data_IF_368069395381
#
_entry.id   IF_368069395381
#
_cell.length_a   1.000
_cell.length_b   1.000
_cell.length_c   1.000
_cell.angle_alpha   90.00
_cell.angle_beta   90.00
_cell.angle_gamma   90.00
#
_symmetry.space_group_name_H-M   'P 1'
#
loop_
_entity.id
_entity.type
_entity.pdbx_description
1 polymer ?
#
# COMPACT_ATOMS: atom_id res chain seq x y z
N UNK A 1 -21.46 3.43 -16.93
CA UNK A 1 -20.64 2.52 -17.02
C UNK A 1 -18.96 2.96 -16.15
N UNK A 2 -18.41 4.32 -16.40
CA UNK A 2 -16.89 4.15 -16.21
C UNK A 2 -16.93 4.47 -14.86
N UNK A 3 -18.01 4.94 -13.94
CA UNK A 3 -17.53 4.89 -12.50
C UNK A 3 -17.75 3.67 -11.95
N UNK A 4 -18.61 2.29 -12.31
CA UNK A 4 -18.53 1.03 -12.41
C UNK A 4 -16.96 -0.03 -12.88
N UNK A 5 -16.47 0.86 -13.67
CA UNK A 5 -15.37 0.49 -13.80
C UNK A 5 -14.25 0.76 -12.87
N UNK A 6 -13.85 1.83 -12.30
CA UNK A 6 -13.39 2.99 -11.78
C UNK A 6 -13.77 2.41 -10.22
N UNK A 7 -15.17 1.83 -9.81
CA UNK A 7 -15.15 1.32 -8.22
C UNK A 7 -14.99 -0.54 -8.21
N UNK A 8 -14.75 -0.67 -9.63
CA UNK A 8 -14.05 -2.12 -9.79
C UNK A 8 -12.78 -2.24 -9.23
N UNK A 9 -12.13 -1.36 -10.08
CA UNK A 9 -10.37 -1.37 -10.62
C UNK A 9 -9.96 -0.82 -9.24
N UNK A 10 -10.83 0.21 -7.77
CA UNK A 10 -10.25 -0.14 -6.41
C UNK A 10 -10.64 -0.87 -6.09
N UNK A 11 -11.51 -1.87 -6.21
CA UNK A 11 -11.25 -3.22 -5.40
C UNK A 11 -10.47 -4.04 -5.41
N UNK A 12 -9.87 -4.33 -7.28
CA UNK A 12 -9.03 -4.88 -7.47
C UNK A 12 -7.60 -4.77 -6.88
N UNK A 13 -7.43 -3.64 -6.97
CA UNK A 13 -5.70 -3.15 -6.14
C UNK A 13 -6.22 -3.64 -4.67
N UNK A 14 -7.14 -3.64 -4.01
CA UNK A 14 -6.71 -3.70 -2.60
C UNK A 14 -6.79 -5.52 -2.48
N UNK A 15 -7.80 -6.31 -2.70
CA UNK A 15 -8.03 -7.58 -2.25
C UNK A 15 -6.96 -8.36 -3.55
N UNK A 16 -6.58 -9.42 -2.66
CA UNK A 16 -5.72 -10.46 -3.40
C UNK A 16 -6.05 -11.33 -4.51
N UNK A 17 -6.10 -11.63 -6.06
CA UNK A 17 -6.55 -11.88 -6.91
C UNK A 17 -7.42 -11.25 -7.16
N UNK A 18 -7.45 -9.78 -7.08
CA UNK A 18 -8.39 -8.92 -7.34
C UNK A 18 -9.33 -8.57 -8.29
N UNK A 19 -8.60 -8.90 -9.38
CA UNK A 19 -10.03 -9.68 -10.73
C UNK A 19 -11.11 -9.99 -10.59
N UNK A 20 -11.13 -11.23 -9.92
CA UNK A 20 -12.21 -12.31 -9.89
C UNK A 20 -13.36 -12.00 -8.70
N UNK A 21 -12.32 -11.54 -7.78
CA UNK A 21 -12.98 -10.84 -6.64
C UNK A 21 -13.84 -9.48 -6.83
N UNK A 22 -12.99 -9.00 -7.07
CA UNK A 22 -14.00 -7.04 -7.26
C UNK A 22 -14.81 -7.44 -8.59
N UNK A 23 -14.64 -8.37 -9.25
CA UNK A 23 -15.86 -8.32 -10.21
C UNK A 23 -17.41 -9.01 -9.82
N UNK A 24 -17.37 -9.71 -8.60
CA UNK A 24 -18.10 -10.76 -8.24
C UNK A 24 -19.06 -9.46 -7.19
N UNK A 25 -18.47 -8.57 -6.66
CA UNK A 25 -19.02 -7.56 -5.34
C UNK A 25 -20.04 -6.84 -6.56
N UNK A 26 -21.13 -7.28 -6.03
CA UNK A 26 -22.44 -6.42 -6.63
C UNK A 26 -22.19 -4.77 -5.94
N UNK A 27 -22.59 -4.02 -6.88
CA UNK A 27 -22.38 -2.42 -6.56
C UNK A 27 -23.98 -2.16 -6.86
N UNK A 28 -24.17 -0.73 -6.10
CA UNK A 28 -25.64 -0.64 -6.13
C UNK A 28 -26.20 -0.23 -7.36
N UNK A 29 -25.28 -0.05 -8.16
CA UNK A 29 -25.71 -0.17 -9.64
C UNK A 29 -25.86 -1.22 -10.06
N UNK A 30 -25.13 -2.32 -10.56
CA UNK A 30 -25.69 -3.57 -10.54
C UNK A 30 -27.15 -4.25 -9.75
N UNK A 31 -27.59 -4.13 -8.78
CA UNK A 31 -28.49 -3.59 -7.94
C UNK A 31 -29.81 -3.20 -8.66
N UNK A 32 -29.35 -2.02 -8.60
CA UNK A 32 -30.25 -1.38 -9.27
C UNK A 32 -31.47 -1.95 -10.46
N UNK A 33 -30.32 -2.70 -11.65
CA UNK A 33 -30.92 -3.05 -13.02
C UNK A 33 -31.23 -4.62 -12.26
N UNK A 34 -31.80 -5.24 -11.65
CA UNK A 34 -32.41 -6.88 -11.04
C UNK A 34 -31.48 -7.47 -12.04
N UNK A 35 -30.29 -7.74 -11.73
CA UNK A 35 -29.35 -8.44 -12.62
C UNK A 35 -29.43 -9.79 -11.96
N UNK A 36 -29.48 -11.06 -11.86
CA UNK A 36 -29.16 -12.01 -11.42
C UNK A 36 -27.38 -12.10 -10.35
N UNK A 37 -27.12 -12.43 -9.34
CA UNK A 37 -25.49 -12.88 -9.19
C UNK A 37 -24.81 -14.07 -10.62
N UNK A 38 -25.82 -15.30 -10.42
CA UNK A 38 -25.06 -16.45 -11.64
C UNK A 38 -24.62 -15.30 -12.94
N UNK A 39 -25.89 -14.58 -13.63
CA UNK A 39 -25.53 -14.01 -15.26
C UNK A 39 -24.12 -12.66 -14.66
N UNK A 40 -24.36 -12.02 -13.62
CA UNK A 40 -23.21 -11.41 -13.01
C UNK A 40 -21.63 -11.62 -13.17
N UNK A 41 -21.71 -12.96 -12.41
CA UNK A 41 -20.69 -13.84 -12.16
C UNK A 41 -20.32 -14.20 -13.85
N UNK A 42 -20.99 -14.34 -14.28
CA UNK A 42 -20.78 -14.89 -15.75
C UNK A 42 -20.43 -14.17 -16.58
N UNK A 43 -20.97 -12.82 -16.70
CA UNK A 43 -20.42 -11.89 -17.40
C UNK A 43 -19.23 -11.61 -16.81
N UNK A 44 -18.93 -11.44 -15.73
CA UNK A 44 -17.22 -11.06 -15.49
C UNK A 44 -16.16 -11.57 -15.40
N UNK A 45 -16.77 -13.13 -15.74
CA UNK A 45 -15.83 -14.50 -15.78
C UNK A 45 -15.43 -14.11 -17.54
N UNK A 46 -16.80 -13.68 -18.49
CA UNK A 46 -15.99 -13.80 -19.74
C UNK A 46 -15.27 -12.47 -20.07
N UNK A 47 -15.69 -11.32 -18.91
CA UNK A 47 -14.43 -10.29 -19.61
C UNK A 47 -13.36 -10.78 -18.79
N UNK A 48 -12.70 -11.13 -17.89
CA UNK A 48 -11.63 -11.67 -17.59
C UNK A 48 -10.87 -12.66 -18.45
N UNK A 49 -12.08 -14.10 -19.25
CA UNK A 49 -10.94 -14.15 -20.41
C UNK A 49 -10.76 -13.72 -21.20
N UNK A 50 -11.23 -12.52 -21.75
CA UNK A 50 -11.16 -12.15 -23.18
C UNK A 50 -10.29 -11.23 -22.77
N UNK A 51 -9.88 -10.36 -21.73
CA UNK A 51 -8.55 -9.80 -21.08
C UNK A 51 -7.89 -10.61 -21.43
N UNK A 52 -7.74 -11.99 -20.68
CA UNK A 52 -6.42 -12.91 -20.86
C UNK A 52 -5.89 -13.70 -21.96
N UNK A 53 -7.36 -13.66 -23.16
CA UNK A 53 -7.05 -13.67 -24.35
C UNK A 53 -6.69 -12.89 -25.08
N UNK A 54 -7.06 -11.24 -24.74
CA UNK A 54 -6.62 -10.41 -25.84
C UNK A 54 -4.70 -10.23 -25.64
N UNK A 55 -4.42 -10.59 -24.66
CA UNK A 55 -2.82 -10.34 -24.43
C UNK A 55 -2.31 -10.91 -25.24
N UNK A 56 -2.84 -12.16 -25.46
CA UNK A 56 -2.02 -13.63 -26.65
C UNK A 56 -1.68 -12.93 -27.96
N UNK A 57 -2.39 -11.97 -28.32
CA UNK A 57 -2.51 -11.09 -29.49
C UNK A 57 -1.49 -10.40 -29.94
N UNK A 58 -0.91 -9.69 -28.43
CA UNK A 58 -0.20 -8.84 -28.32
C UNK A 58 1.45 -9.48 -28.32
N UNK A 59 1.23 -10.61 -27.15
CA UNK A 59 2.27 -11.53 -26.31
C UNK A 59 3.14 -12.02 -27.56
N UNK A 60 2.49 -13.12 -28.57
CA UNK A 60 2.97 -13.86 -29.08
C UNK A 60 3.82 -12.67 -30.58
N UNK A 61 3.40 -11.57 -31.19
CA UNK A 61 4.48 -10.98 -32.13
C UNK A 61 5.20 -10.37 -31.39
N UNK A 62 5.14 -10.27 -30.13
CA UNK A 62 6.63 -9.66 -29.50
C UNK A 62 7.69 -10.69 -28.79
N UNK A 63 7.31 -11.58 -28.46
CA UNK A 63 8.35 -13.05 -28.45
C UNK A 63 8.92 -13.26 -30.18
N UNK A 64 8.01 -13.57 -31.02
CA UNK A 64 8.48 -13.60 -31.97
C UNK A 64 9.87 -12.39 -32.34
N UNK A 65 9.16 -11.31 -32.73
CA UNK A 65 10.12 -10.28 -33.03
C UNK A 65 10.90 -10.79 -32.14
N UNK A 66 11.49 -10.61 -30.67
CA UNK A 66 12.33 -10.30 -29.98
C UNK A 66 13.22 -11.82 -30.10
N UNK A 67 12.54 -13.37 -30.98
CA UNK A 67 13.12 -14.09 -30.95
C UNK A 67 13.91 -14.48 -31.98
N UNK A 68 13.68 -13.55 -33.38
CA UNK A 68 14.19 -13.07 -34.50
C UNK A 68 15.20 -11.81 -34.15
N UNK A 69 15.42 -10.82 -33.51
CA UNK A 69 16.18 -9.95 -33.69
C UNK A 69 17.50 -10.59 -32.96
N UNK A 70 16.88 -10.48 -31.31
CA UNK A 70 18.22 -11.00 -30.48
C UNK A 70 18.82 -12.29 -30.55
N UNK A 71 20.27 -12.49 -30.53
CA UNK A 71 20.82 -13.60 -30.86
C UNK A 71 20.83 -14.81 -29.05
N UNK A 72 21.11 -13.60 -28.21
CA UNK A 72 20.57 -14.06 -26.86
C UNK A 72 19.54 -14.25 -26.28
N UNK A 73 18.59 -15.21 -26.99
CA UNK A 73 17.20 -15.15 -26.14
C UNK A 73 17.00 -15.76 -25.14
N UNK A 74 16.49 -15.10 -23.66
CA UNK A 74 16.15 -15.86 -22.79
C UNK A 74 15.29 -16.61 -22.87
N UNK A 75 14.02 -16.37 -24.12
CA UNK A 75 12.49 -16.37 -24.13
C UNK A 75 12.62 -17.72 -25.26
N UNK A 76 12.33 -19.18 -25.57
CA UNK A 76 12.31 -19.88 -25.90
C UNK A 76 10.54 -19.73 -27.14
N UNK A 77 10.76 -19.27 -28.31
CA UNK A 77 9.37 -19.39 -28.85
C UNK A 77 8.37 -20.57 -29.04
N UNK A 78 8.91 -21.30 -28.73
CA UNK A 78 8.09 -22.72 -28.40
C UNK A 78 7.18 -22.53 -27.45
N UNK A 79 7.15 -21.20 -26.36
CA UNK A 79 6.21 -20.85 -25.26
C UNK A 79 5.12 -20.55 -26.19
N UNK A 80 4.56 -20.65 -27.28
CA UNK A 80 3.84 -19.91 -28.15
C UNK A 80 2.84 -21.10 -28.05
N UNK A 81 3.24 -22.03 -28.80
CA UNK A 81 2.64 -23.61 -28.75
C UNK A 81 1.30 -23.90 -27.71
N UNK A 82 1.83 -24.09 -26.39
CA UNK A 82 0.65 -24.47 -25.59
C UNK A 82 -0.08 -23.39 -25.23
N UNK A 83 0.07 -22.33 -25.48
CA UNK A 83 -0.71 -20.83 -25.27
C UNK A 83 -1.68 -21.37 -26.55
N UNK A 84 -1.23 -21.28 -27.82
CA UNK A 84 -2.50 -21.79 -28.66
C UNK A 84 -3.18 -22.34 -28.24
N UNK A 85 -3.14 -24.04 -27.90
CA UNK A 85 -3.72 -25.04 -27.71
C UNK A 85 -4.44 -24.80 -26.21
N UNK A 86 -3.84 -24.11 -25.51
CA UNK A 86 -5.08 -23.94 -24.04
C UNK A 86 -6.02 -23.34 -24.88
N UNK A 87 -5.56 -21.66 -25.22
CA UNK A 87 -6.83 -21.31 -26.01
C UNK A 87 -7.72 -21.77 -27.01
N UNK A 88 -7.20 -22.62 -28.30
CA UNK A 88 -8.06 -23.96 -28.59
C UNK A 88 -9.03 -24.78 -28.10
N UNK A 89 -8.34 -25.29 -26.89
CA UNK A 89 -9.10 -26.20 -26.25
C UNK A 89 -10.48 -25.32 -25.37
N UNK A 90 -10.46 -24.07 -24.97
CA UNK A 90 -11.42 -23.41 -24.69
C UNK A 90 -12.08 -22.99 -25.79
N UNK A 91 -12.01 -22.52 -26.84
CA UNK A 91 -13.12 -21.86 -27.50
C UNK A 91 -14.03 -23.31 -28.38
N UNK A 92 -13.23 -24.48 -28.42
CA UNK A 92 -14.23 -26.14 -28.59
C UNK A 92 -14.91 -25.83 -27.53
N UNK A 93 -14.20 -26.13 -26.12
CA UNK A 93 -15.13 -26.30 -25.20
C UNK A 93 -16.50 -25.67 -25.38
N UNK A 94 -16.56 -24.49 -24.94
CA UNK A 94 -17.20 -23.06 -24.96
C UNK A 94 -18.08 -23.51 -26.23
N UNK A 95 -17.65 -23.52 -27.30
CA UNK A 95 -18.39 -24.00 -28.47
C UNK A 95 -19.54 -25.32 -28.51
N UNK A 96 -19.05 -26.27 -27.92
CA UNK A 96 -19.65 -27.96 -28.01
C UNK A 96 -20.57 -27.43 -26.31
N UNK A 97 -20.26 -26.95 -25.44
CA UNK A 97 -21.35 -26.34 -24.52
C UNK A 97 -22.33 -25.77 -24.79
N UNK A 98 -22.64 -24.79 -26.06
CA UNK A 98 -23.13 -23.51 -26.29
C UNK A 98 -23.75 -24.82 -27.63
N UNK A 99 -23.85 -25.52 -27.86
CA UNK A 99 -24.37 -26.35 -29.10
C UNK A 99 -25.01 -27.96 -28.06
N UNK A 100 -24.87 -27.63 -27.57
CA UNK A 100 -24.72 -29.01 -26.10
C UNK A 100 -24.35 -30.29 -26.30
N UNK A 101 -23.20 -30.12 -27.22
CA UNK A 101 -22.44 -31.68 -27.63
C UNK A 101 -21.48 -32.34 -26.52
N UNK A 102 -20.23 -32.46 -26.82
CA UNK A 102 -19.79 -33.70 -25.88
C UNK A 102 -19.42 -33.08 -24.51
N UNK A 103 -19.14 -32.22 -24.51
CA UNK A 103 -18.89 -30.79 -23.17
C UNK A 103 -19.63 -30.82 -22.27
N UNK A 104 -20.96 -30.64 -23.00
CA UNK A 104 -22.29 -30.38 -22.26
C UNK A 104 -22.70 -31.59 -21.11
N UNK A 105 -22.87 -32.94 -22.48
CA UNK A 105 -22.91 -33.87 -21.50
C UNK A 105 -22.03 -34.46 -20.55
N UNK A 106 -20.56 -34.11 -20.62
CA UNK A 106 -19.48 -34.41 -19.41
C UNK A 106 -20.18 -33.76 -18.35
N UNK A 107 -19.97 -32.18 -18.28
CA UNK A 107 -20.60 -31.61 -17.33
C UNK A 107 -21.66 -31.78 -16.43
N UNK A 108 -22.78 -31.88 -17.31
CA UNK A 108 -24.12 -32.79 -17.04
C UNK A 108 -24.36 -33.82 -16.00
N UNK A 109 -23.19 -34.54 -16.58
CA UNK A 109 -22.91 -35.98 -15.78
C UNK A 109 -22.11 -35.89 -14.42
N UNK A 110 -21.25 -35.41 -14.82
CA UNK A 110 -19.84 -35.16 -13.51
C UNK A 110 -20.32 -33.86 -12.65
N UNK A 111 -20.95 -33.28 -12.83
CA UNK A 111 -20.77 -31.54 -12.15
C UNK A 111 -22.17 -31.21 -12.16
N UNK A 112 -23.42 -31.85 -11.36
CA UNK A 112 -24.89 -31.37 -12.11
C UNK A 112 -25.01 -30.05 -11.89
N UNK A 113 -24.46 -30.07 -10.63
CA UNK A 113 -24.99 -28.05 -9.91
C UNK A 113 -24.45 -27.07 -10.61
N UNK A 114 -23.45 -27.52 -11.31
CA UNK A 114 -22.68 -26.75 -12.24
C UNK A 114 -23.21 -26.49 -13.54
N UNK A 115 -24.15 -27.52 -14.44
CA UNK A 115 -25.07 -27.58 -15.16
C UNK A 115 -26.22 -26.40 -14.97
N UNK A 116 -26.66 -26.61 -13.88
CA UNK A 116 -28.25 -25.97 -13.41
C UNK A 116 -27.61 -24.24 -13.44
N UNK A 117 -26.64 -24.07 -12.52
CA UNK A 117 -25.88 -22.49 -12.77
C UNK A 117 -25.82 -22.23 -14.43
N UNK A 118 -25.32 -22.95 -14.87
CA UNK A 118 -24.77 -22.36 -16.46
C UNK A 118 -26.21 -22.23 -17.23
N UNK A 119 -26.82 -23.65 -17.27
CA UNK A 119 -28.50 -23.47 -17.75
C UNK A 119 -29.19 -21.90 -17.73
N UNK A 120 -29.55 -21.89 -16.25
CA UNK A 120 -29.91 -20.60 -15.94
C UNK A 120 -29.24 -18.83 -16.52
N UNK A 121 -28.10 -19.21 -17.25
CA UNK A 121 -27.33 -18.36 -17.95
C UNK A 121 -27.52 -18.12 -19.40
N UNK A 122 -28.71 -19.18 -20.44
CA UNK A 122 -29.34 -18.93 -21.33
C UNK A 122 -28.17 -19.14 -22.35
N UNK A 123 -27.10 -19.53 -22.34
CA UNK A 123 -26.10 -19.00 -23.76
C UNK A 123 -26.26 -19.34 -25.01
N UNK A 124 -27.74 -19.96 -25.10
CA UNK A 124 -28.12 -19.71 -26.73
C UNK A 124 -28.53 -18.05 -26.84
N UNK A 125 -29.18 -17.47 -25.80
CA UNK A 125 -29.56 -16.50 -26.12
C UNK A 125 -27.99 -15.37 -26.35
N UNK A 126 -26.65 -16.06 -25.98
CA UNK A 126 -26.00 -15.36 -25.93
C UNK A 126 -25.22 -14.79 -26.84
N UNK A 127 -25.11 -13.36 -27.52
CA UNK A 127 -24.89 -13.34 -28.53
C UNK A 127 -23.40 -13.08 -29.11
N UNK A 128 -22.89 -13.88 -29.94
CA UNK A 128 -21.28 -13.69 -30.55
C UNK A 128 -20.60 -12.21 -30.69
N UNK A 129 -21.57 -11.55 -30.75
CA UNK A 129 -21.24 -9.66 -31.45
C UNK A 129 -20.72 -9.20 -30.38
N UNK A 130 -21.62 -9.21 -28.83
CA UNK A 130 -21.15 -8.70 -27.70
C UNK A 130 -19.90 -9.27 -27.11
N UNK A 131 -19.27 -10.73 -27.39
CA UNK A 131 -18.48 -11.15 -27.20
C UNK A 131 -17.09 -10.24 -28.00
N UNK A 132 -17.46 -10.56 -29.33
CA UNK A 132 -15.96 -9.51 -29.95
C UNK A 132 -16.06 -8.27 -29.62
N UNK A 133 -16.95 -7.51 -29.07
CA UNK A 133 -17.13 -6.19 -28.37
C UNK A 133 -15.70 -6.06 -27.31
N UNK A 134 -16.41 -7.15 -26.63
CA UNK A 134 -16.25 -7.12 -25.27
C UNK A 134 -14.26 -7.34 -25.71
N UNK A 135 -14.12 -8.74 -26.66
CA UNK A 135 -12.60 -8.40 -27.07
C UNK A 135 -11.58 -7.23 -27.22
N UNK A 136 -12.57 -6.77 -28.49
CA UNK A 136 -12.47 -5.64 -29.36
C UNK A 136 -11.55 -4.51 -27.90
N UNK A 137 -12.63 -4.27 -26.93
CA UNK A 137 -11.98 -3.01 -25.93
C UNK A 137 -11.32 -3.80 -25.32
N UNK A 138 -10.87 -5.24 -24.87
CA UNK A 138 -10.00 -5.54 -23.89
C UNK A 138 -8.94 -5.02 -24.53
N UNK A 139 -8.57 -5.79 -26.10
CA UNK A 139 -7.20 -5.45 -26.90
C UNK A 139 -6.99 -3.69 -27.45
N UNK A 140 -7.95 -3.22 -27.05
CA UNK A 140 -8.29 -1.45 -27.49
C UNK A 140 -7.44 -0.92 -25.98
N UNK A 141 -7.66 -1.46 -25.05
CA UNK A 141 -7.09 -1.71 -23.76
C UNK A 141 -5.12 -1.82 -23.44
N UNK A 142 -5.19 -3.11 -24.02
CA UNK A 142 -3.95 -3.83 -23.97
C UNK A 142 -2.49 -2.80 -25.23
N UNK A 143 -3.54 -2.22 -25.89
CA UNK A 143 -2.97 -1.53 -27.19
C UNK A 143 -2.36 -0.49 -26.13
N UNK A 144 -3.48 0.28 -25.46
CA UNK A 144 -3.12 1.60 -24.54
C UNK A 144 -1.89 1.42 -23.54
N UNK A 145 -1.77 0.46 -23.06
CA UNK A 145 -0.99 -0.23 -22.46
C UNK A 145 0.56 0.08 -22.82
N UNK A 146 0.81 -0.83 -23.53
CA UNK A 146 2.02 -0.91 -24.81
C UNK A 146 2.45 0.46 -25.31
N UNK A 147 1.20 1.64 -25.74
CA UNK A 147 1.26 2.88 -26.39
C UNK A 147 1.92 3.45 -25.02
N UNK A 148 1.44 3.31 -24.04
CA UNK A 148 1.78 4.45 -23.01
C UNK A 148 3.46 4.02 -22.36
N UNK A 149 3.94 2.80 -22.68
CA UNK A 149 5.48 1.86 -22.31
C UNK A 149 6.04 2.85 -23.57
N UNK A 150 5.60 2.61 -24.54
CA UNK A 150 6.42 3.37 -25.48
C UNK A 150 6.76 4.70 -25.84
N UNK A 151 5.67 5.11 -25.04
CA UNK A 151 5.98 6.47 -24.91
C UNK A 151 6.57 7.32 -23.90
N UNK A 152 6.64 6.22 -22.93
CA UNK A 152 7.53 6.64 -21.71
C UNK A 152 8.84 6.41 -21.91
N UNK A 153 9.38 5.13 -23.06
CA UNK A 153 11.07 5.55 -22.65
C UNK A 153 11.35 6.36 -23.77
N UNK A 154 10.20 6.57 -24.82
CA UNK A 154 10.85 7.95 -26.31
C UNK A 154 10.82 9.32 -25.72
N UNK A 155 10.23 9.39 -24.26
CA UNK A 155 10.14 10.73 -23.68
C UNK A 155 11.36 10.72 -22.62
N UNK A 156 11.64 9.87 -22.26
CA UNK A 156 13.01 9.95 -21.44
C UNK A 156 14.84 9.66 -21.83
N UNK A 157 14.23 9.05 -23.18
CA UNK A 157 15.48 8.24 -23.79
C UNK A 157 15.73 8.85 -24.75
N UNK A 158 14.98 9.42 -25.91
CA UNK A 158 14.68 10.07 -26.94
C UNK A 158 14.60 8.71 -28.04
N UNK A 159 14.81 7.73 -27.18
CA UNK A 159 14.42 5.92 -28.13
C UNK A 159 13.25 4.98 -27.50
N UNK A 160 12.89 4.68 -28.68
CA UNK A 160 11.63 4.16 -28.02
C UNK A 160 11.81 2.54 -29.50
N UNK A 161 11.70 1.51 -28.21
CA UNK A 161 11.53 -0.04 -28.93
C UNK A 161 10.09 -0.62 -28.96
N UNK A 162 9.28 -0.69 -30.14
CA UNK A 162 8.12 -1.64 -30.03
C UNK A 162 8.34 -2.84 -29.27
N UNK A 163 9.20 -3.48 -29.63
CA UNK A 163 9.53 -4.87 -28.88
C UNK A 163 9.26 -4.77 -27.61
N UNK A 164 10.21 -3.54 -26.66
CA UNK A 164 10.54 -3.15 -25.54
C UNK A 164 9.05 -2.79 -25.27
N UNK A 165 8.34 -1.91 -25.61
CA UNK A 165 7.03 -1.41 -25.01
C UNK A 165 5.84 -2.87 -24.92
N UNK A 166 6.13 -3.84 -26.01
CA UNK A 166 5.25 -4.88 -25.71
C UNK A 166 5.69 -5.49 -24.49
N UNK A 167 7.60 -6.03 -24.80
CA UNK A 167 7.48 -6.98 -23.20
C UNK A 167 7.53 -6.45 -21.99
N UNK A 168 7.36 -4.93 -22.13
CA UNK A 168 7.22 -4.51 -20.66
C UNK A 168 5.73 -4.65 -20.55
N UNK A 169 4.71 -4.56 -21.18
CA UNK A 169 3.44 -4.58 -20.75
C UNK A 169 3.05 -6.05 -20.87
N UNK A 170 3.77 -7.23 -20.79
CA UNK A 170 3.34 -8.71 -20.78
C UNK A 170 3.80 -8.71 -19.51
N UNK A 171 5.25 -8.37 -18.91
CA UNK A 171 5.79 -8.69 -17.43
C UNK A 171 4.58 -8.02 -16.57
N UNK A 172 3.95 -6.72 -17.31
CA UNK A 172 3.54 -5.90 -16.06
C UNK A 172 2.06 -6.78 -15.80
N UNK A 173 1.70 -7.42 -16.95
CA UNK A 173 0.35 -8.15 -16.81
C UNK A 173 0.59 -9.71 -16.08
N UNK A 174 1.45 -10.39 -16.51
CA UNK A 174 2.15 -11.09 -15.69
C UNK A 174 2.15 -10.84 -13.64
N UNK A 175 3.27 -9.91 -13.71
CA UNK A 175 3.38 -9.69 -12.27
C UNK A 175 1.72 -9.31 -11.32
N UNK A 176 1.16 -8.54 -12.65
CA UNK A 176 0.05 -8.10 -11.72
C UNK A 176 -1.20 -9.15 -10.96
N UNK A 177 -0.90 -10.01 -12.09
CA UNK A 177 -2.10 -10.97 -12.09
C UNK A 177 -1.47 -12.51 -10.77
N UNK A 178 -0.17 -12.11 -10.65
CA UNK A 178 0.23 -13.30 -9.63
C UNK A 178 0.42 -12.49 -7.90
N UNK A 179 0.66 -10.99 -7.98
CA UNK A 179 0.96 -10.10 -7.22
C UNK A 179 -0.05 -9.97 -6.41
N UNK A 180 -0.05 -10.50 -5.05
CA UNK A 180 -0.91 -10.10 -3.64
C UNK A 180 -1.35 -8.93 -3.52
N UNK A 181 -0.06 -7.62 -3.94
CA UNK A 181 -0.30 -6.72 -3.12
C UNK A 181 -0.52 -5.59 -4.51
N UNK A 182 -1.38 -4.42 -4.25
CA UNK A 182 -1.44 -3.76 -5.12
C UNK A 182 -1.12 -3.56 -6.60
N UNK A 183 -1.68 -4.84 -7.16
CA UNK A 183 -1.53 -4.98 -8.38
C UNK A 183 0.13 -4.93 -8.73
N UNK A 184 1.34 -5.42 -7.66
CA UNK A 184 2.92 -5.90 -8.27
C UNK A 184 3.84 -4.41 -7.89
N UNK A 185 2.95 -3.48 -7.00
CA UNK A 185 3.47 -2.36 -6.48
C UNK A 185 5.01 -2.61 -5.97
N UNK A 186 6.19 -2.11 -6.32
CA UNK A 186 7.69 -2.31 -6.21
C UNK A 186 7.86 -3.35 -7.33
N UNK A 187 7.91 -4.43 -7.12
CA UNK A 187 7.92 -5.59 -8.25
C UNK A 187 8.10 -5.18 -9.81
N UNK A 188 7.31 -4.63 -10.28
CA UNK A 188 6.60 -4.36 -11.39
C UNK A 188 7.63 -3.22 -11.86
N UNK A 189 8.11 -2.15 -11.30
CA UNK A 189 9.26 -0.71 -11.44
C UNK A 189 10.33 -1.63 -10.78
N UNK A 190 10.59 -2.24 -10.27
CA UNK A 190 12.17 -3.65 -10.04
C UNK A 190 12.13 -4.08 -11.71
N UNK A 191 11.39 -4.80 -11.91
CA UNK A 191 11.08 -5.79 -13.67
C UNK A 191 11.10 -5.05 -14.61
N UNK A 192 10.98 -4.07 -14.77
CA UNK A 192 10.80 -2.87 -16.03
C UNK A 192 12.46 -1.86 -15.56
N UNK A 193 12.50 -2.02 -14.17
CA UNK A 193 13.72 -1.13 -14.71
C UNK A 193 14.79 -1.97 -15.03
N UNK A 194 15.27 -3.33 -14.71
CA UNK A 194 15.93 -4.08 -15.07
C UNK A 194 15.90 -4.59 -16.73
N UNK A 195 14.45 -4.82 -17.06
CA UNK A 195 14.27 -5.06 -18.44
C UNK A 195 14.80 -3.90 -19.45
N UNK A 196 14.51 -2.39 -19.19
CA UNK A 196 14.50 -1.38 -19.69
C UNK A 196 16.67 -1.54 -19.50
N UNK A 197 16.83 -1.84 -19.04
CA UNK A 197 18.85 -1.66 -18.53
C UNK A 197 19.15 -2.99 -19.47
N UNK A 198 18.59 -3.80 -19.75
CA UNK A 198 19.15 -4.74 -20.76
C UNK A 198 19.53 -4.15 -22.14
N UNK A 199 18.41 -3.28 -22.43
CA UNK A 199 18.08 -2.56 -23.69
C UNK A 199 19.14 -1.33 -23.80
N UNK A 200 19.89 -1.11 -22.94
CA UNK A 200 21.20 -0.09 -22.58
C UNK A 200 20.63 1.55 -22.12
N UNK A 201 19.19 1.51 -21.60
CA UNK A 201 18.68 2.58 -20.50
C UNK A 201 20.26 2.17 -19.40
N UNK A 202 20.59 3.36 -18.96
CA UNK A 202 20.87 3.63 -17.83
C UNK A 202 20.10 3.55 -16.74
N UNK A 203 20.65 2.88 -15.61
CA UNK A 203 19.43 3.08 -14.53
C UNK A 203 18.38 3.72 -13.90
N UNK A 204 19.37 5.23 -13.94
CA UNK A 204 18.39 6.45 -13.70
C UNK A 204 17.20 6.43 -14.79
N UNK A 205 17.46 6.38 -15.71
CA UNK A 205 16.91 6.41 -17.27
C UNK A 205 15.71 5.64 -17.54
N UNK A 206 16.12 4.46 -16.91
CA UNK A 206 15.38 3.00 -16.85
C UNK A 206 14.67 3.05 -15.75
N UNK A 207 14.97 3.65 -14.58
CA UNK A 207 13.45 3.73 -13.04
C UNK A 207 12.75 4.79 -13.73
N UNK A 208 13.47 5.66 -14.22
CA UNK A 208 12.17 6.79 -14.78
C UNK A 208 11.24 6.21 -15.45
N UNK A 209 11.70 5.42 -16.61
CA UNK A 209 10.88 5.33 -17.60
C UNK A 209 9.46 3.83 -17.02
N UNK A 210 10.28 3.50 -16.27
CA UNK A 210 9.42 2.33 -15.54
C UNK A 210 8.04 3.42 -14.24
N UNK A 211 8.34 4.48 -13.92
CA UNK A 211 7.53 5.04 -13.10
C UNK A 211 6.79 5.74 -13.79
N UNK A 212 7.47 6.66 -15.05
CA UNK A 212 6.26 7.37 -15.70
C UNK A 212 5.15 7.09 -16.52
N UNK A 213 5.77 5.06 -16.89
CA UNK A 213 4.67 4.36 -17.58
C UNK A 213 3.87 3.89 -16.52
N UNK A 214 3.90 3.81 -15.04
CA UNK A 214 3.03 2.88 -14.08
C UNK A 214 2.11 4.74 -13.62
N UNK A 215 3.06 5.62 -13.71
CA UNK A 215 2.35 7.35 -13.39
C UNK A 215 0.83 6.69 -14.48
N UNK A 216 0.63 6.33 -15.50
CA UNK A 216 -0.41 6.27 -16.53
C UNK A 216 -1.11 5.27 -16.76
N UNK A 217 0.06 4.12 -16.52
CA UNK A 217 -1.18 2.68 -16.52
C UNK A 217 -1.41 1.86 -14.87
N UNK A 218 -1.15 2.94 -14.13
CA UNK A 218 -1.50 2.58 -12.67
C UNK A 218 -1.90 3.90 -11.79
N UNK A 219 -1.28 4.68 -11.46
CA UNK A 219 -1.44 5.53 -10.15
C UNK A 219 -2.83 6.58 -10.98
N UNK A 220 -2.70 6.83 -12.46
CA UNK A 220 -3.74 7.74 -13.00
C UNK A 220 -5.35 7.21 -12.45
N UNK A 221 -5.55 6.07 -13.10
CA UNK A 221 -6.43 5.09 -13.04
C UNK A 221 -7.10 4.71 -11.58
N UNK A 222 -5.78 4.24 -10.62
CA UNK A 222 -6.12 4.06 -8.85
C UNK A 222 -7.03 6.11 -8.48
N UNK A 223 -6.17 6.81 -9.31
CA UNK A 223 -6.64 8.29 -8.38
C UNK A 223 -7.85 8.79 -8.62
N UNK A 224 -8.43 8.60 -9.96
CA UNK A 224 -9.54 8.51 -10.49
C UNK A 224 -11.08 7.57 -9.88
N UNK A 225 -10.29 6.14 -9.33
CA UNK A 225 -10.95 5.20 -8.48
C UNK A 225 -11.29 5.61 -7.42
N UNK A 226 -10.21 6.14 -6.58
CA UNK A 226 -10.10 6.97 -5.38
C UNK A 226 -10.90 8.04 -5.17
N UNK A 227 -11.18 8.94 -5.94
CA UNK A 227 -12.07 10.12 -6.26
C UNK A 227 -13.22 9.27 -6.68
N UNK A 228 -13.44 8.67 -7.60
CA UNK A 228 -15.23 8.45 -7.74
C UNK A 228 -16.06 8.02 -6.81
N UNK A 229 -14.87 7.11 -5.87
CA UNK A 229 -16.04 6.56 -4.07
C UNK A 229 -15.70 8.01 -3.58
N UNK A 230 -14.67 9.02 -3.25
CA UNK A 230 -15.24 10.01 -2.60
C UNK A 230 -16.17 10.87 -3.19
N UNK A 231 -16.60 10.82 -4.06
CA UNK A 231 -17.78 11.71 -4.40
C UNK A 231 -19.23 11.41 -4.00
N UNK A 232 -18.93 9.58 -3.47
CA UNK A 232 -20.08 8.93 -3.20
C UNK A 232 -20.43 8.94 -1.45
N UNK A 233 -21.00 9.43 -0.70
CA UNK A 233 -21.12 9.90 0.67
C UNK A 233 -21.60 7.96 0.83
N UNK A 234 -22.18 7.42 0.36
CA UNK A 234 -22.00 5.56 0.82
C UNK A 234 -21.62 4.63 1.05
N UNK A 235 -20.18 4.90 0.10
CA UNK A 235 -18.98 3.87 -0.16
C UNK A 235 -18.56 3.05 1.37
N UNK A 236 -18.75 2.33 1.07
CA UNK A 236 -18.00 1.43 1.95
C UNK A 236 -16.32 1.84 2.00
N UNK A 237 -16.01 2.17 1.10
CA UNK A 237 -14.44 2.55 0.73
C UNK A 237 -14.34 3.69 1.63
N UNK A 238 -15.04 4.90 2.03
CA UNK A 238 -15.22 6.40 2.94
C UNK A 238 -15.06 5.37 4.18
N UNK A 239 -15.06 4.45 4.64
CA UNK A 239 -14.31 3.60 5.85
C UNK A 239 -13.53 2.92 6.01
N UNK A 240 -12.83 2.75 4.87
CA UNK A 240 -11.66 1.42 4.69
C UNK A 240 -10.42 2.45 4.59
N UNK A 241 -10.68 3.62 3.93
CA UNK A 241 -9.42 4.68 2.94
C UNK A 241 -8.51 5.36 4.17
N UNK A 242 -9.37 5.59 4.89
CA UNK A 242 -8.56 6.57 6.31
C UNK A 242 -7.86 5.95 6.71
N UNK A 243 -8.99 4.84 7.17
CA UNK A 243 -7.90 3.44 8.09
C UNK A 243 -6.33 3.30 7.69
N UNK A 244 -6.90 3.02 6.12
CA UNK A 244 -5.49 2.24 5.13
C UNK A 244 -4.05 3.38 5.01
N UNK A 245 -4.97 4.88 4.85
CA UNK A 245 -3.98 5.96 4.59
C UNK A 245 -3.11 6.24 6.13
N UNK A 246 -3.99 6.25 7.39
CA UNK A 246 -3.19 6.26 8.41
C UNK A 246 -1.75 5.27 8.68
N UNK A 247 -2.56 3.66 8.76
CA UNK A 247 -1.92 3.24 8.68
C UNK A 247 -0.06 2.98 7.82
N UNK A 248 -0.62 3.64 6.63
CA UNK A 248 0.55 3.66 5.62
C UNK A 248 1.70 4.92 6.10
N UNK A 249 0.83 6.16 6.22
CA UNK A 249 1.26 7.18 7.00
C UNK A 249 2.03 6.80 8.58
N UNK A 250 1.63 6.22 9.31
CA UNK A 250 2.50 4.87 10.32
C UNK A 250 3.82 4.85 10.11
N UNK A 251 3.51 3.81 8.93
CA UNK A 251 4.72 2.73 8.76
C UNK A 251 5.74 4.24 7.90
N UNK A 252 5.30 5.01 6.90
CA UNK A 252 6.20 5.78 6.93
C UNK A 252 6.95 6.52 7.55
N UNK A 253 6.15 7.04 8.73
CA UNK A 253 6.63 7.35 9.97
C UNK A 253 8.45 6.72 10.48
N UNK A 254 7.73 5.92 10.37
CA UNK A 254 8.85 4.55 11.00
C UNK A 254 10.38 4.14 10.00
N UNK A 255 9.67 4.21 8.49
CA UNK A 255 10.36 4.16 7.37
C UNK A 255 11.76 5.26 7.45
N UNK A 256 10.36 6.49 7.46
CA UNK A 256 11.71 7.46 7.37
C UNK A 256 12.92 7.29 8.40
N UNK A 257 12.96 6.63 9.49
CA UNK A 257 13.95 6.74 10.31
C UNK A 257 15.38 5.61 9.68
N UNK A 258 15.15 4.91 8.93
CA UNK A 258 16.20 4.26 7.94
C UNK A 258 16.74 4.95 7.37
N UNK A 259 16.24 6.68 6.65
CA UNK A 259 17.23 7.20 5.69
C UNK A 259 18.12 7.99 6.77
N UNK A 260 19.57 7.43 5.79
CA UNK A 260 20.46 8.27 6.98
C UNK A 260 20.17 9.91 6.54
N UNK A 261 20.41 10.76 7.36
CA UNK A 261 20.75 11.98 7.59
C UNK A 261 21.25 12.74 6.31
N UNK A 262 22.83 12.16 5.81
CA UNK A 262 23.59 12.63 4.92
C UNK A 262 23.08 12.35 3.42
N UNK A 263 21.88 11.30 3.24
CA UNK A 263 21.06 11.46 1.97
C UNK A 263 20.36 11.92 1.50
N UNK A 264 20.11 13.17 2.20
CA UNK A 264 19.19 14.63 1.56
C UNK A 264 20.12 15.32 1.37
N UNK A 265 19.87 15.48 0.25
CA UNK A 265 20.76 16.36 -0.86
C UNK A 265 20.55 17.86 -0.58
N UNK A 266 19.91 18.39 0.17
CA UNK A 266 19.32 19.85 0.23
C UNK A 266 20.30 20.41 1.18
N UNK A 267 21.14 21.06 1.23
CA UNK A 267 22.12 21.49 1.99
C UNK A 267 21.77 22.57 2.72
N UNK A 268 20.81 23.50 1.74
CA UNK A 268 20.10 24.71 2.11
C UNK A 268 19.43 24.65 3.38
N UNK A 269 18.28 23.98 3.56
CA UNK A 269 17.46 23.79 4.68
C UNK A 269 18.28 23.04 6.03
N UNK A 270 19.42 22.21 5.72
CA UNK A 270 19.68 21.32 6.81
C UNK A 270 20.22 22.67 7.75
N UNK A 271 21.29 23.69 6.79
CA UNK A 271 21.97 24.77 7.86
C UNK A 271 20.71 25.67 8.41
N UNK A 272 19.40 25.51 8.56
CA UNK A 272 18.93 26.54 9.04
C UNK A 272 17.84 25.53 10.27
N UNK A 273 18.25 24.13 10.45
CA UNK A 273 17.40 23.37 11.29
C UNK A 273 18.57 22.39 12.34
N UNK A 274 18.36 23.19 13.35
CA UNK A 274 19.25 22.46 14.19
C UNK A 274 19.59 20.95 14.66
N UNK A 275 20.73 20.40 14.81
CA UNK A 275 20.43 18.86 15.15
C UNK A 275 19.70 18.56 16.33
N UNK A 276 19.20 19.22 17.41
CA UNK A 276 18.27 19.02 18.03
C UNK A 276 16.70 19.37 17.54
N UNK A 277 16.75 19.78 16.52
CA UNK A 277 15.12 20.06 16.71
C UNK A 277 15.06 19.06 14.98
N UNK A 278 15.91 18.20 14.30
CA UNK A 278 16.42 16.91 13.74
C UNK A 278 16.07 15.74 14.58
N UNK A 279 16.73 14.99 15.96
CA UNK A 279 16.44 14.00 16.56
C UNK A 279 15.12 14.35 17.03
N UNK A 280 14.87 15.19 17.32
CA UNK A 280 13.33 15.58 18.44
C UNK A 280 12.09 14.96 16.84
N UNK A 281 12.18 15.22 15.91
CA UNK A 281 11.48 14.83 14.95
C UNK A 281 11.79 13.80 13.97
N UNK A 282 12.14 13.11 14.33
CA UNK A 282 12.30 11.62 14.11
C UNK A 282 11.89 11.10 15.15
N UNK A 283 12.07 11.46 16.93
CA UNK A 283 11.53 10.73 17.73
C UNK A 283 9.96 10.74 17.84
N UNK A 284 9.38 12.08 17.50
CA UNK A 284 8.03 12.41 17.48
C UNK A 284 7.54 11.04 15.92
N UNK A 285 7.79 11.38 14.76
CA UNK A 285 7.93 10.48 13.93
C UNK A 285 7.66 9.50 14.42
N UNK A 286 8.48 8.75 14.97
CA UNK A 286 8.72 7.19 15.58
C UNK A 286 7.38 7.48 16.87
N UNK A 287 6.88 7.98 17.22
CA UNK A 287 5.74 8.07 18.34
C UNK A 287 4.49 8.10 17.51
N UNK A 288 4.72 9.12 17.01
CA UNK A 288 3.30 8.77 15.88
C UNK A 288 3.04 7.83 15.09
N UNK A 289 4.17 7.96 14.08
CA UNK A 289 3.95 6.18 13.77
C UNK A 289 3.49 5.26 14.27
N UNK A 290 4.16 4.55 15.15
CA UNK A 290 3.16 3.71 16.03
C UNK A 290 1.69 3.73 16.63
N UNK A 291 1.61 4.95 16.86
CA UNK A 291 -0.06 5.23 17.40
C UNK A 291 -0.45 5.15 16.31
N UNK A 292 -0.46 5.88 15.11
CA UNK A 292 -1.22 5.88 13.72
C UNK A 292 -1.27 4.30 13.30
N UNK A 293 -0.38 3.64 13.28
CA UNK A 293 -0.39 1.88 12.90
C UNK A 293 -1.29 1.02 13.61
N UNK A 294 -1.51 1.26 15.14
CA UNK A 294 -2.12 0.67 15.79
C UNK A 294 -3.95 1.30 15.39
N UNK A 295 -3.71 3.12 16.10
CA UNK A 295 -4.92 3.37 15.66
C UNK A 295 -5.92 3.55 14.59
N UNK A 296 -5.14 2.91 13.18
CA UNK A 296 -6.03 2.21 11.79
C UNK A 296 -6.67 1.36 12.11
N UNK A 297 -6.87 0.34 13.04
CA UNK A 297 -7.67 -0.76 13.11
C UNK A 297 -9.07 -0.21 13.98
N UNK A 298 -8.69 0.90 14.78
CA UNK A 298 -9.89 2.02 15.37
C UNK A 298 -10.61 2.72 14.61
N UNK A 299 -9.91 3.10 13.85
CA UNK A 299 -10.52 4.18 12.18
C UNK A 299 -11.27 3.17 11.60
N UNK A 300 -10.25 2.09 11.21
CA UNK A 300 -11.45 0.84 10.22
C UNK A 300 -12.81 0.73 11.00
N UNK A 301 -13.08 0.35 12.07
CA UNK A 301 -14.14 0.00 13.21
C UNK A 301 -15.00 1.20 13.40
N UNK A 302 -14.72 2.90 12.63
CA UNK A 302 -15.81 3.68 13.09
C UNK A 302 -15.74 4.58 14.48
N UNK A 303 -14.76 4.40 15.30
CA UNK A 303 -14.51 5.09 16.35
C UNK A 303 -13.94 6.56 16.47
N UNK A 304 -15.03 7.26 16.85
CA UNK A 304 -14.76 8.81 17.08
C UNK A 304 -13.17 9.21 17.65
N UNK A 305 -12.82 8.81 18.75
CA UNK A 305 -12.38 8.62 19.48
C UNK A 305 -10.50 8.29 18.34
N UNK A 306 -10.82 7.34 17.79
CA UNK A 306 -9.67 7.18 17.22
C UNK A 306 -9.64 8.14 15.62
N UNK A 307 -10.39 8.62 15.50
CA UNK A 307 -10.36 9.69 14.30
C UNK A 307 -9.88 11.31 14.83
N UNK A 308 -9.67 11.79 16.34
CA UNK A 308 -9.27 12.08 16.99
C UNK A 308 -7.77 12.69 17.23
N UNK A 309 -7.43 10.77 17.74
CA UNK A 309 -6.19 10.61 17.46
C UNK A 309 -5.29 10.62 16.03
N UNK A 310 -6.07 10.04 15.25
CA UNK A 310 -5.23 10.23 14.05
C UNK A 310 -5.39 11.39 12.76
N UNK A 311 -6.33 11.82 13.51
CA UNK A 311 -6.02 13.59 12.91
C UNK A 311 -5.08 14.29 13.59
N UNK A 312 -4.93 14.24 15.10
CA UNK A 312 -3.68 14.72 15.82
C UNK A 312 -2.54 14.18 15.19
N UNK A 313 -2.73 12.99 15.39
CA UNK A 313 -1.34 12.38 14.70
C UNK A 313 -0.81 12.50 13.50
N UNK A 314 -1.38 12.89 12.59
CA UNK A 314 -1.57 13.26 10.99
C UNK A 314 -1.02 14.37 10.63
N UNK A 315 -1.17 15.66 11.83
CA UNK A 315 -0.76 17.09 11.99
C UNK A 315 0.41 16.93 12.70
N UNK A 316 0.53 16.48 13.58
CA UNK A 316 1.92 16.46 13.89
C UNK A 316 2.94 15.55 13.48
N UNK A 317 2.59 14.68 12.67
CA UNK A 317 3.66 14.11 11.42
C UNK A 317 4.06 15.03 10.11
N UNK A 318 3.02 15.54 9.99
CA UNK A 318 2.90 17.02 8.96
C UNK A 318 4.09 17.80 9.17
N UNK A 319 4.53 18.69 10.87
CA UNK A 319 4.91 19.34 10.86
C UNK A 319 6.56 18.54 11.32
N UNK A 320 6.35 17.60 11.92
CA UNK A 320 7.58 16.81 12.27
C UNK A 320 8.02 16.53 10.77
N UNK A 321 7.71 16.01 9.67
CA UNK A 321 8.39 15.90 8.71
C UNK A 321 9.26 17.29 8.00
N UNK A 322 8.39 18.52 8.08
CA UNK A 322 8.80 19.80 7.86
C UNK A 322 10.40 19.94 8.38
N UNK A 323 10.40 19.79 10.06
CA UNK A 323 11.06 20.49 10.85
C UNK A 323 12.67 18.93 10.97
N UNK A 324 12.16 18.01 10.32
CA UNK A 324 13.48 16.64 10.22
C UNK A 324 14.43 16.89 9.16
N UNK A 325 14.03 17.90 8.16
CA UNK A 325 14.68 18.22 7.25
C UNK A 325 14.13 18.44 6.03
N UNK A 326 12.91 19.26 5.54
CA UNK A 326 12.34 19.78 4.77
C UNK A 326 11.85 18.60 3.27
N UNK A 327 11.16 17.89 4.59
CA UNK A 327 11.03 16.45 3.31
C UNK A 327 9.42 17.09 2.97
N UNK A 328 9.41 17.71 2.35
CA UNK A 328 7.94 18.63 1.48
C UNK A 328 7.42 17.25 1.16
N UNK A 329 7.76 16.08 0.14
CA UNK A 329 7.13 15.03 -0.30
C UNK A 329 6.03 14.85 0.96
N UNK A 330 6.77 14.18 2.04
CA UNK A 330 6.23 13.34 2.96
C UNK A 330 5.04 14.60 4.05
N UNK A 331 5.51 15.68 3.69
CA UNK A 331 4.70 16.43 4.53
C UNK A 331 3.07 16.56 3.85
N UNK A 332 3.47 16.97 2.06
CA UNK A 332 2.42 17.21 1.50
C UNK A 332 1.06 15.75 1.79
N UNK A 333 1.75 14.56 1.55
CA UNK A 333 1.01 13.28 2.21
C UNK A 333 0.22 13.26 3.24
N UNK A 334 1.38 13.81 4.46
CA UNK A 334 0.45 13.98 5.60
C UNK A 334 -0.51 14.83 5.62
N UNK A 335 -0.49 16.48 4.96
CA UNK A 335 -1.64 17.25 4.84
C UNK A 335 -2.78 16.42 4.27
N UNK A 336 -2.47 15.80 3.28
CA UNK A 336 -3.72 15.21 2.25
C UNK A 336 -4.52 14.38 3.23
N UNK A 337 -3.99 13.45 3.75
CA UNK A 337 -4.86 12.86 5.05
C UNK A 337 -5.16 13.44 6.10
N UNK A 338 -4.62 14.61 6.20
CA UNK A 338 -5.93 15.53 7.20
C UNK A 338 -6.68 15.99 6.19
N UNK A 339 -6.82 16.04 5.21
CA UNK A 339 -8.28 16.45 4.22
C UNK A 339 -8.93 15.51 4.26
N UNK A 340 -8.71 14.55 4.04
CA UNK A 340 -9.47 12.94 4.00
C UNK A 340 -9.85 12.48 5.02
N UNK A 341 -9.39 12.79 6.63
CA UNK A 341 -10.04 12.57 7.61
C UNK A 341 -11.27 13.46 8.07
N UNK A 342 -10.75 14.99 7.63
CA UNK A 342 -11.93 16.19 7.66
C UNK A 342 -13.10 15.76 7.12
N UNK A 343 -12.94 15.59 5.92
CA UNK A 343 -14.02 14.87 4.58
C UNK A 343 -15.05 13.85 5.27
N UNK A 344 -14.07 12.72 5.85
CA UNK A 344 -14.53 11.65 6.63
C UNK A 344 -15.54 11.22 8.09
N UNK A 345 -15.50 12.55 8.70
CA UNK A 345 -15.90 13.01 10.00
C UNK A 345 -16.82 12.34 10.39
N UNK A 346 -18.06 12.71 9.54
CA UNK A 346 -18.86 12.12 9.74
C UNK A 346 -19.26 10.21 9.55
N UNK A 347 -18.43 9.42 9.35
CA UNK A 347 -18.33 7.97 9.19
C UNK A 347 -18.21 7.48 10.74
N UNK A 348 -17.58 8.61 11.38
CA UNK A 348 -16.93 8.16 12.53
C UNK A 348 -18.11 8.45 13.87
N UNK A 349 -19.50 7.65 14.23
CA UNK A 349 -20.16 7.91 15.16
C UNK A 349 -20.13 6.93 16.56
N UNK A 350 -19.36 5.67 16.90
CA UNK A 350 -18.89 4.83 17.37
C UNK A 350 -18.08 5.48 18.78
N UNK A 351 -18.89 5.65 19.87
CA UNK A 351 -18.01 6.29 20.82
C UNK A 351 -17.45 4.92 21.87
N UNK A 352 -16.24 5.33 22.40
CA UNK A 352 -15.22 4.41 23.30
C UNK A 352 -16.05 4.33 24.49
N UNK A 353 -16.45 3.45 25.09
CA UNK A 353 -17.33 3.25 26.40
C UNK A 353 -15.96 3.68 27.48
N UNK A 354 -16.11 5.00 27.82
CA UNK A 354 -15.17 5.42 29.01
C UNK A 354 -15.04 4.64 30.11
N UNK A 355 -16.49 3.51 30.90
CA UNK A 355 -16.89 3.02 31.66
C UNK A 355 -15.74 1.75 32.07
N UNK A 356 -15.31 1.07 31.13
CA UNK A 356 -14.79 0.07 30.96
C UNK A 356 -12.78 0.73 31.22
N UNK A 357 -12.49 2.14 31.34
CA UNK A 357 -11.31 2.74 31.58
C UNK A 357 -11.09 2.95 32.59
N UNK A 358 -11.49 1.95 33.40
CA UNK A 358 -11.12 1.61 35.41
C UNK A 358 -9.87 1.01 34.91
N UNK A 359 -9.09 1.41 34.45
CA UNK A 359 -7.79 0.31 34.68
C UNK A 359 -6.30 1.33 35.40
N UNK A 360 -5.78 0.52 35.97
CA UNK A 360 -4.77 0.81 36.89
C UNK A 360 -3.45 1.32 36.42
N UNK A 361 -3.12 2.96 36.40
CA UNK A 361 -2.13 3.58 36.14
C UNK A 361 -1.20 3.75 37.27
N UNK A 362 -1.36 2.73 38.68
CA UNK A 362 -0.80 2.90 39.36
C UNK A 362 0.73 2.14 39.05
N UNK A 363 0.85 1.19 37.97
CA UNK A 363 1.95 0.39 37.46
C UNK A 363 2.74 1.32 36.63
N UNK A 364 1.97 1.97 35.80
CA UNK A 364 2.97 2.30 34.97
C UNK A 364 3.68 4.07 35.59
N UNK A 365 2.65 4.26 36.35
CA UNK A 365 3.19 5.62 37.00
C UNK A 365 4.48 5.33 38.32
N UNK A 366 4.44 4.24 38.97
CA UNK A 366 5.27 3.68 39.53
C UNK A 366 7.01 3.67 38.51
N UNK A 367 6.43 2.29 37.60
CA UNK A 367 8.00 2.75 36.68
C UNK A 367 8.22 3.82 36.17
N UNK A 368 7.51 4.80 36.12
CA UNK A 368 7.93 6.01 35.81
C UNK A 368 8.74 6.70 36.80
N UNK A 369 8.50 6.48 38.21
CA UNK A 369 8.89 7.30 39.35
C UNK A 369 10.26 6.46 39.39
N UNK A 370 10.24 4.56 39.31
CA UNK A 370 11.53 4.07 39.27
C UNK A 370 12.33 4.60 37.89
N UNK A 371 11.95 4.79 36.83
CA UNK A 371 13.22 4.92 36.07
C UNK A 371 13.58 6.56 36.44
N UNK A 372 12.80 7.62 36.97
CA UNK A 372 13.21 8.54 37.39
C UNK A 372 14.12 8.85 38.41
N UNK A 373 14.04 7.61 39.18
CA UNK A 373 15.09 7.41 40.34
C UNK A 373 16.71 6.67 39.71
N UNK A 374 16.48 5.87 39.58
CA UNK A 374 17.38 5.04 38.47
C UNK A 374 18.45 6.02 37.63
N UNK A 375 17.42 7.00 36.92
CA UNK A 375 18.56 8.25 35.95
C UNK A 375 18.83 8.95 36.98
N UNK A 376 18.33 9.50 37.89
CA UNK A 376 18.84 10.46 38.97
C UNK A 376 19.88 9.93 39.77
N UNK A 377 19.87 8.72 40.25
CA UNK A 377 20.90 8.38 41.27
C UNK A 377 22.15 7.83 40.33
N UNK A 378 22.17 7.28 38.68
CA UNK A 378 22.92 6.96 37.77
C UNK A 378 23.41 7.85 37.93
N UNK A 379 23.34 9.19 37.04
CA UNK A 379 24.12 10.70 36.97
C UNK A 379 24.36 11.06 37.93
N UNK A 380 23.75 10.82 39.85
CA UNK A 380 24.51 11.12 40.75
C UNK A 380 25.63 10.48 41.26
N UNK A 381 25.86 9.47 40.56
CA UNK A 381 27.05 8.40 41.27
C UNK A 381 27.89 8.43 40.30
N UNK A 382 27.63 8.36 39.32
CA UNK A 382 28.74 8.20 38.16
C UNK A 382 29.41 9.62 38.05
N UNK A 383 31.06 8.96 38.46
CA UNK A 383 32.20 9.58 38.83
C UNK A 383 32.70 10.07 37.27
N UNK A 384 33.56 11.39 37.58
CA UNK A 384 34.35 11.85 36.02
C UNK A 384 34.79 10.57 35.60
N UNK A 385 34.98 9.53 35.34
CA UNK A 385 35.54 8.50 34.50
C UNK A 385 34.55 8.11 33.80
N UNK A 386 33.24 8.33 33.94
CA UNK A 386 32.13 7.65 32.94
C UNK A 386 31.53 9.01 32.36
N UNK A 387 31.62 10.10 32.94
CA UNK A 387 30.88 11.72 32.02
C UNK A 387 32.29 12.68 32.29
N UNK A 388 33.05 12.65 32.59
CA UNK A 388 34.52 13.74 32.41
C UNK A 388 34.08 15.11 33.70
N UNK A 389 32.67 14.58 34.40
CA UNK A 389 32.12 16.03 34.96
C UNK A 389 31.41 15.23 36.54
N UNK A 390 31.61 15.84 37.97
CA UNK A 390 30.66 15.39 38.77
C UNK A 390 29.18 16.34 38.67
N UNK A 391 27.72 15.71 38.80
CA UNK A 391 26.65 16.09 38.70
C UNK A 391 26.29 16.12 40.55
N UNK A 392 25.78 17.49 40.31
CA UNK A 392 24.97 17.97 41.37
C UNK A 392 23.43 17.43 41.40
N UNK A 393 22.83 16.77 42.69
CA UNK A 393 21.73 15.92 42.46
C UNK A 393 20.55 16.52 42.08
N UNK A 394 20.51 17.99 41.56
CA UNK A 394 19.28 18.98 40.63
C UNK A 394 19.91 18.64 39.73
N UNK A 395 21.06 18.76 39.00
CA UNK A 395 21.69 18.68 37.30
C UNK A 395 21.80 16.90 37.32
N UNK A 396 21.64 16.07 38.24
CA UNK A 396 21.75 15.00 37.76
C UNK A 396 20.28 14.65 37.48
N UNK A 397 19.06 15.28 38.39
CA UNK A 397 17.33 14.79 37.79
C UNK A 397 17.15 15.31 36.54
N UNK A 398 17.77 16.84 36.57
CA UNK A 398 17.67 17.52 35.05
C UNK A 398 17.93 16.81 34.06
N UNK A 399 19.06 15.47 34.07
CA UNK A 399 19.53 15.11 32.79
C UNK A 399 19.03 14.21 33.11
N UNK A 400 18.48 12.93 33.72
CA UNK A 400 17.74 12.11 34.04
C UNK A 400 16.05 12.53 33.33
N UNK A 401 15.50 13.69 33.60
CA UNK A 401 14.36 14.05 32.81
C UNK A 401 14.30 13.92 31.41
N UNK A 402 15.53 14.96 30.72
CA UNK A 402 16.15 15.48 29.74
C UNK A 402 16.36 13.53 29.08
N UNK A 403 16.83 12.93 29.40
CA UNK A 403 17.06 11.44 28.89
C UNK A 403 15.85 10.83 28.80
N UNK A 404 15.37 10.48 29.79
CA UNK A 404 13.29 9.96 30.38
C UNK A 404 12.74 10.67 28.80
N UNK A 405 12.68 11.66 28.53
CA UNK A 405 11.84 13.22 27.28
C UNK A 405 12.88 12.55 26.50
N UNK A 406 13.98 11.60 25.82
CA UNK A 406 14.55 11.25 25.10
C UNK A 406 15.19 12.84 24.11
N UNK A 407 15.42 13.96 25.28
CA UNK A 407 15.76 15.11 24.66
C UNK A 407 17.33 15.28 24.70
N UNK A 408 17.54 14.50 25.57
CA UNK A 408 19.65 14.42 26.10
C UNK A 408 19.79 15.95 26.14
N UNK A 409 21.45 16.01 26.43
CA UNK A 409 22.23 16.82 26.85
C UNK A 409 23.59 17.00 26.09
N UNK A 410 23.92 17.54 26.21
CA UNK A 410 25.38 18.11 25.56
C UNK A 410 26.17 17.72 26.67
N UNK A 411 25.81 17.69 28.12
CA UNK A 411 26.57 17.65 28.71
C UNK A 411 27.10 16.11 29.21
N UNK A 412 26.55 15.15 28.62
CA UNK A 412 26.79 13.58 28.46
C UNK A 412 27.29 13.48 26.95
N UNK A 413 27.82 14.04 26.25
CA UNK A 413 28.30 13.76 24.94
C UNK A 413 29.92 13.01 25.44
N UNK A 414 30.79 13.21 26.25
CA UNK A 414 31.84 12.58 26.39
C UNK A 414 31.40 11.79 27.81
N UNK A 415 30.54 10.82 27.10
CA UNK A 415 30.22 9.51 28.22
C UNK A 415 31.32 8.17 27.88
N UNK A 416 32.02 7.56 28.35
CA UNK A 416 32.63 6.42 28.36
C UNK A 416 31.65 5.33 27.51
N UNK A 417 32.06 4.31 27.57
CA UNK A 417 31.28 2.85 27.01
C UNK A 417 30.12 2.53 27.54
N UNK A 418 30.41 2.55 29.22
CA UNK A 418 29.29 2.55 30.26
C UNK A 418 28.75 3.39 30.27
N UNK A 419 28.72 4.75 30.38
CA UNK A 419 28.15 5.76 30.25
C UNK A 419 27.04 5.70 28.73
N UNK A 420 27.45 5.13 27.70
CA UNK A 420 26.58 5.15 26.72
C UNK A 420 25.99 4.08 27.11
N UNK A 421 26.46 2.84 27.68
CA UNK A 421 25.49 2.18 28.24
C UNK A 421 24.22 2.13 29.21
N UNK A 422 24.49 3.12 29.77
CA UNK A 422 23.95 3.72 30.94
C UNK A 422 22.78 4.92 30.13
N UNK A 423 23.16 5.50 29.58
CA UNK A 423 22.07 6.56 28.50
C UNK A 423 21.14 5.68 27.98
N UNK A 424 21.81 4.21 27.09
CA UNK A 424 20.83 3.65 26.47
C UNK A 424 19.74 2.94 26.91
N UNK A 425 20.51 2.43 28.21
CA UNK A 425 19.38 1.64 29.08
C UNK A 425 18.19 2.50 29.55
N UNK A 426 18.30 3.37 30.07
CA UNK A 426 17.81 4.60 30.75
C UNK A 426 16.70 5.13 29.41
N UNK A 427 16.95 5.68 28.02
CA UNK A 427 16.56 5.75 27.42
C UNK A 427 15.47 4.26 26.86
N UNK A 428 16.04 3.43 26.75
CA UNK A 428 15.05 2.00 26.35
C UNK A 428 13.93 1.99 27.41
N UNK A 429 14.47 2.01 28.94
CA UNK A 429 13.33 1.92 29.73
C UNK A 429 12.02 2.89 29.66
N UNK A 430 12.34 3.87 29.21
CA UNK A 430 11.68 5.14 28.72
C UNK A 430 10.95 5.01 27.61
N UNK A 431 11.00 4.54 26.41
CA UNK A 431 10.38 3.90 25.54
C UNK A 431 9.63 2.74 25.78
N UNK A 432 10.19 1.41 26.94
CA UNK A 432 9.22 0.58 27.38
C UNK A 432 8.16 1.35 27.66
N UNK A 433 8.21 1.85 29.10
CA UNK A 433 7.18 2.72 29.79
C UNK A 433 6.11 3.00 29.10
N UNK A 434 6.54 4.76 27.87
CA UNK A 434 5.74 4.99 27.61
C UNK A 434 4.77 4.13 26.55
N UNK A 435 5.56 3.19 25.91
CA UNK A 435 4.89 2.16 24.93
C UNK A 435 3.21 1.16 25.62
N UNK A 436 3.96 0.98 27.10
CA UNK A 436 3.33 0.32 27.90
C UNK A 436 1.84 1.35 28.90
N UNK A 437 2.15 2.39 28.60
CA UNK A 437 1.27 3.28 28.80
C UNK A 437 0.39 3.70 27.35
N UNK A 438 0.84 3.81 26.28
CA UNK A 438 0.18 3.75 25.17
C UNK A 438 -0.56 2.17 25.34
N UNK A 439 -0.07 1.55 24.99
CA UNK A 439 -0.77 0.28 25.12
C UNK A 439 -1.97 -0.21 26.24
N UNK A 440 -1.63 0.31 27.18
CA UNK A 440 -2.98 0.76 28.16
C UNK A 440 -4.12 1.93 27.94
N UNK A 441 -3.45 2.88 26.96
CA UNK A 441 -4.50 3.89 26.82
C UNK A 441 -5.89 3.47 25.33
N UNK A 442 -4.88 2.41 25.23
CA UNK A 442 -5.18 2.10 23.63
C UNK A 442 -6.03 0.54 23.45
N UNK A 443 -5.94 -0.10 24.30
CA UNK A 443 -6.41 -1.35 24.95
C UNK A 443 -7.74 -1.36 25.10
N UNK A 444 -8.46 -0.40 25.90
CA UNK A 444 -9.62 -0.33 25.35
C UNK A 444 -10.89 -0.35 24.53
N UNK A 445 -10.17 0.14 23.08
CA UNK A 445 -10.15 0.51 22.09
C UNK A 445 -10.35 -0.52 21.38
N UNK A 446 -9.52 -1.87 21.67
CA UNK A 446 -9.22 -3.68 21.35
C UNK A 446 -10.66 -4.31 21.89
N UNK A 447 -10.90 -4.04 22.77
CA UNK A 447 -11.73 -4.83 23.68
C UNK A 447 -13.73 -4.73 23.61
N UNK A 448 -14.21 -3.21 23.15
CA UNK A 448 -15.37 -2.68 23.32
C UNK A 448 -16.56 -3.93 21.58
N UNK A 449 -15.87 -5.13 21.87
CA UNK A 449 -16.15 -5.99 20.80
C UNK A 449 -16.77 -7.24 21.54
N UNK A 450 -17.23 -8.04 22.50
CA UNK A 450 -17.90 -8.95 22.90
C UNK A 450 -19.31 -8.52 23.73
N UNK A 451 -19.74 -7.74 23.86
CA UNK A 451 -21.25 -7.98 24.19
C UNK A 451 -22.53 -6.82 23.49
N UNK A 452 -22.72 -7.07 22.36
CA UNK A 452 -24.30 -7.11 21.98
C UNK A 452 -24.32 -7.92 20.59
#
# INVERSE_FOLDING_TARGET
MVILYLKRFLISVILPAGGVTSLAFSTKETESQNISRPVLIFGSSIYMFTSCTSIFLFSIPAILITSLTEKDNLINPLIVIPVIIILAILVITFSSYKKHGRAYTLIKKNYPTLSERLDEINLEKFSTKFLIYTFLTSALLDFTGIYFAFSAMKAISGKGSLAMAFLSYVVVFFISMISPFMNGLGAIEAALTYLFKQYGLSPAHALLTALIYRLFSFWTPLLYSVFSYLLYKDSLFLKILPALVCLLLGMLNILTLLIPADFIHFNVIRDMISNELFYTSTYVQYVTGAILIINSIYLWQGYRTAWYIALLGAFISSIAHLTKGGYYEYSIVSFLIIIILLYTERNYTLQTNLSDFKRDFKFPLFLFIVIILYGTLGFYLMDTINFGKTFTIKEAFSLSLKNILLIGDSRTNQSGAFGNFFILSLRSASIVCFLYVLILTLLPLIKGRQHD
#
